data_IF_358737763177
#
_entry.id   IF_358737763177
#
_cell.length_a   1.000
_cell.length_b   1.000
_cell.length_c   1.000
_cell.angle_alpha   90.00
_cell.angle_beta   90.00
_cell.angle_gamma   90.00
#
_symmetry.space_group_name_H-M   'P 1'
#
loop_
_entity.id
_entity.type
_entity.pdbx_description
1 polymer ?
#
# COMPACT_ATOMS: atom_id res chain seq x y z
N UNK A 1 -9.71 -5.13 -32.80
CA UNK A 1 -9.75 -5.47 -30.91
C UNK A 1 -9.57 -4.40 -29.87
N UNK A 2 -10.08 -4.47 -29.40
CA UNK A 2 -10.12 -4.13 -27.71
C UNK A 2 -8.46 -4.32 -27.26
N UNK A 3 -7.92 -3.51 -26.59
CA UNK A 3 -6.86 -3.32 -26.12
C UNK A 3 -6.78 -4.01 -24.60
N UNK A 4 -5.72 -5.10 -24.78
CA UNK A 4 -6.46 -5.62 -22.86
C UNK A 4 -4.77 -4.84 -22.17
N UNK A 5 -5.57 -4.87 -21.08
CA UNK A 5 -4.99 -4.47 -19.44
C UNK A 5 -4.97 -5.32 -18.47
N UNK A 6 -3.95 -5.79 -18.03
CA UNK A 6 -3.71 -6.93 -16.90
C UNK A 6 -2.94 -6.48 -15.67
N UNK A 7 -3.16 -6.74 -14.69
CA UNK A 7 -2.76 -6.29 -13.03
C UNK A 7 -1.26 -7.39 -13.05
N UNK A 8 -0.60 -7.53 -14.24
CA UNK A 8 0.77 -7.86 -14.78
C UNK A 8 1.27 -7.53 -15.56
N UNK A 9 0.87 -6.64 -16.55
CA UNK A 9 1.22 -6.08 -17.93
C UNK A 9 3.07 -5.31 -17.47
N UNK A 10 3.06 -5.37 -18.34
CA UNK A 10 4.87 -4.52 -18.10
C UNK A 10 4.88 -3.39 -17.36
N UNK A 11 4.29 -2.58 -18.00
CA UNK A 11 3.91 -0.97 -17.13
C UNK A 11 4.21 -1.42 -15.96
N UNK A 12 3.37 -2.34 -15.41
CA UNK A 12 2.89 -2.70 -13.78
C UNK A 12 3.51 -3.15 -12.95
N UNK A 13 4.41 -4.36 -14.06
CA UNK A 13 5.72 -4.74 -13.10
C UNK A 13 6.35 -3.72 -13.58
N UNK A 14 7.26 -2.79 -13.97
CA UNK A 14 7.73 -1.79 -14.04
C UNK A 14 7.56 -0.82 -12.50
N UNK A 15 6.60 -0.56 -12.79
CA UNK A 15 5.89 0.58 -11.34
C UNK A 15 5.97 -0.10 -10.13
N UNK A 16 5.87 -1.70 -10.25
CA UNK A 16 5.56 -2.20 -9.24
C UNK A 16 7.44 -2.07 -8.69
N UNK A 17 7.82 -2.62 -9.33
CA UNK A 17 9.33 -2.78 -9.06
C UNK A 17 10.13 -1.45 -8.74
N UNK A 18 9.70 -0.26 -9.47
CA UNK A 18 10.38 1.34 -9.07
C UNK A 18 9.53 1.15 -7.71
N UNK A 19 8.29 1.17 -7.23
CA UNK A 19 7.73 1.12 -5.97
C UNK A 19 8.69 0.21 -4.71
N UNK A 20 8.99 -0.94 -4.91
CA UNK A 20 9.18 -1.39 -4.12
C UNK A 20 11.34 -1.27 -3.97
N UNK A 21 11.39 -0.48 -5.17
CA UNK A 21 13.22 0.33 -4.62
C UNK A 21 13.03 1.65 -3.79
N UNK A 22 12.02 2.40 -4.32
CA UNK A 22 11.66 3.00 -3.51
C UNK A 22 11.03 2.85 -2.43
N UNK A 23 10.43 2.05 -1.81
CA UNK A 23 10.38 1.93 -0.58
C UNK A 23 11.63 0.93 0.58
N UNK A 24 12.44 0.73 -0.42
CA UNK A 24 13.73 0.18 0.22
C UNK A 24 14.91 0.86 1.30
N UNK A 25 14.82 2.40 -0.35
CA UNK A 25 15.64 3.50 0.17
C UNK A 25 14.80 4.06 0.72
N UNK A 26 13.80 4.29 1.02
CA UNK A 26 12.88 4.60 2.18
C UNK A 26 13.55 4.16 3.78
N UNK A 27 13.34 2.59 3.95
CA UNK A 27 13.42 1.73 4.78
C UNK A 27 14.57 2.03 5.57
N UNK A 28 15.80 2.24 4.37
CA UNK A 28 17.18 2.35 4.54
C UNK A 28 17.21 3.59 5.18
N UNK A 29 16.99 4.78 4.85
CA UNK A 29 16.98 5.87 5.77
C UNK A 29 16.43 6.22 6.81
N UNK A 30 14.63 5.88 6.74
CA UNK A 30 14.03 5.51 8.50
C UNK A 30 14.39 5.11 9.05
N UNK A 31 15.71 3.76 9.14
CA UNK A 31 16.43 2.69 10.27
C UNK A 31 17.33 4.20 10.60
N UNK A 32 17.92 4.75 9.99
CA UNK A 32 18.86 5.69 10.31
C UNK A 32 18.59 6.51 11.31
N UNK A 33 17.54 7.08 10.89
CA UNK A 33 16.63 7.85 11.98
C UNK A 33 16.68 7.43 13.25
N UNK A 34 16.47 6.12 13.54
CA UNK A 34 16.61 5.33 14.91
C UNK A 34 17.49 6.03 15.59
N UNK A 35 18.45 6.78 15.79
CA UNK A 35 19.57 6.96 16.61
C UNK A 35 19.36 8.47 17.11
N UNK A 36 18.08 9.16 16.45
CA UNK A 36 17.64 10.42 17.20
C UNK A 36 16.62 9.51 18.29
N UNK A 37 16.10 8.73 18.32
CA UNK A 37 15.63 8.64 19.96
C UNK A 37 16.34 7.80 20.84
N UNK A 38 16.99 8.57 21.53
CA UNK A 38 17.38 8.35 23.12
C UNK A 38 16.60 7.92 24.15
N UNK A 39 16.65 6.68 24.75
CA UNK A 39 15.84 6.21 25.85
C UNK A 39 15.48 6.75 27.13
N UNK A 40 16.79 7.19 27.32
CA UNK A 40 16.57 8.16 28.44
C UNK A 40 16.38 9.92 28.56
N UNK A 41 15.48 10.23 27.50
CA UNK A 41 15.50 11.43 26.88
C UNK A 41 14.26 11.58 26.17
N UNK A 42 13.32 10.39 26.25
CA UNK A 42 12.17 10.23 25.16
C UNK A 42 11.35 11.41 25.01
N UNK A 43 11.31 12.14 26.41
CA UNK A 43 10.47 13.61 25.99
C UNK A 43 11.01 14.66 25.16
N UNK A 44 12.54 14.75 24.68
CA UNK A 44 12.95 15.67 24.11
C UNK A 44 13.36 14.87 23.03
N UNK A 45 13.60 13.48 22.88
CA UNK A 45 14.47 13.30 21.91
C UNK A 45 13.19 12.43 20.67
N UNK A 46 12.38 12.45 21.26
CA UNK A 46 10.83 11.64 20.00
C UNK A 46 10.62 13.34 19.25
N UNK A 47 10.33 14.06 19.53
CA UNK A 47 9.64 14.92 18.50
C UNK A 47 10.81 15.42 17.73
N UNK A 48 12.00 15.05 17.66
CA UNK A 48 13.16 15.53 16.98
C UNK A 48 13.09 14.82 15.89
N UNK A 49 12.99 13.39 16.26
CA UNK A 49 13.25 12.15 15.57
C UNK A 49 11.43 12.08 14.77
N UNK A 50 10.41 12.52 15.44
CA UNK A 50 8.95 13.17 14.12
C UNK A 50 9.48 14.14 13.53
N UNK A 51 10.40 15.13 13.77
CA UNK A 51 10.50 16.42 12.45
C UNK A 51 11.33 15.29 11.31
N UNK A 52 12.12 14.69 12.02
CA UNK A 52 13.06 14.42 11.09
C UNK A 52 12.16 12.83 10.00
N UNK A 53 11.64 12.10 10.18
CA UNK A 53 11.18 11.38 9.98
C UNK A 53 9.62 11.85 9.05
N UNK A 54 8.89 13.37 9.00
CA UNK A 54 8.46 13.41 8.65
C UNK A 54 8.81 14.36 7.02
N UNK A 55 10.21 14.59 7.39
CA UNK A 55 10.76 15.75 6.41
C UNK A 55 11.20 14.29 5.40
N UNK A 56 11.82 12.79 5.44
CA UNK A 56 12.01 11.97 4.77
C UNK A 56 10.38 11.53 4.22
N UNK A 57 9.27 11.15 4.77
CA UNK A 57 8.11 10.79 4.11
C UNK A 57 7.92 11.76 3.42
N UNK A 58 7.98 13.22 3.53
CA UNK A 58 7.45 14.05 2.51
C UNK A 58 8.15 13.93 1.06
N UNK A 59 9.57 14.01 1.33
CA UNK A 59 10.34 13.70 0.06
C UNK A 59 9.97 12.45 -1.00
N UNK A 60 9.90 11.42 -0.52
CA UNK A 60 9.31 10.14 -0.65
C UNK A 60 8.39 9.87 -0.88
N UNK A 61 7.13 10.74 -0.55
CA UNK A 61 5.73 10.34 -1.10
C UNK A 61 5.49 11.55 -2.25
N UNK A 62 6.52 12.53 -2.10
CA UNK A 62 6.12 13.05 -3.70
C UNK A 62 6.92 12.81 -5.00
N UNK A 63 7.98 11.35 -4.65
CA UNK A 63 8.69 10.82 -5.52
C UNK A 63 7.92 9.51 -5.80
N UNK A 64 7.04 9.22 -4.77
CA UNK A 64 5.82 7.71 -5.34
C UNK A 64 4.73 8.39 -6.13
N UNK A 65 4.21 9.69 -5.99
CA UNK A 65 3.48 10.47 -6.63
C UNK A 65 4.06 10.72 -8.23
N UNK A 66 5.29 10.51 -8.27
CA UNK A 66 5.61 10.89 -9.87
C UNK A 66 5.78 10.03 -10.79
N UNK A 67 6.46 8.94 -9.76
CA UNK A 67 6.38 7.25 -10.58
C UNK A 67 5.21 6.79 -11.00
N UNK A 68 4.14 7.39 -9.60
CA UNK A 68 2.71 6.87 -10.23
C UNK A 68 2.01 7.58 -11.85
N UNK A 69 2.67 8.82 -11.44
CA UNK A 69 2.23 10.22 -12.91
C UNK A 69 2.90 9.35 -14.10
N UNK A 70 3.84 9.00 -13.97
CA UNK A 70 4.60 8.36 -15.52
C UNK A 70 4.10 7.25 -15.79
N UNK A 71 4.13 6.39 -14.33
CA UNK A 71 3.30 4.91 -14.43
C UNK A 71 1.56 5.40 -15.64
N UNK A 72 0.62 6.21 -14.74
CA UNK A 72 -0.95 6.94 -15.91
C UNK A 72 -0.33 6.68 -16.91
N UNK A 73 0.64 7.58 -17.71
CA UNK A 73 0.53 8.42 -18.18
C UNK A 73 1.13 7.34 -19.46
N UNK A 74 2.24 6.33 -19.30
CA UNK A 74 2.37 5.38 -19.91
C UNK A 74 1.00 4.36 -20.27
N UNK A 75 0.75 3.88 -19.19
CA UNK A 75 -1.13 3.41 -19.28
C UNK A 75 -1.70 3.69 -20.48
N UNK A 76 -2.08 5.30 -20.32
CA UNK A 76 -3.00 6.02 -21.11
C UNK A 76 -2.31 5.93 -22.68
N UNK A 77 -1.08 5.99 -22.60
CA UNK A 77 -0.12 5.96 -24.19
C UNK A 77 -0.93 4.51 -24.65
N UNK A 78 -0.01 3.61 -23.72
CA UNK A 78 -0.67 2.10 -24.40
C UNK A 78 -1.80 1.39 -24.52
N UNK A 79 -3.11 2.01 -24.09
CA UNK A 79 -4.16 2.11 -24.14
C UNK A 79 -5.09 3.13 -25.39
N UNK A 80 -4.03 3.80 -26.30
CA UNK A 80 -4.44 4.20 -27.37
C UNK A 80 -5.13 5.06 -26.90
N UNK A 81 -5.10 6.33 -26.20
CA UNK A 81 -6.04 7.54 -26.13
C UNK A 81 -5.72 8.64 -26.91
N UNK A 82 -6.69 8.43 -27.74
CA UNK A 82 -6.83 9.76 -28.53
C UNK A 82 -7.49 11.30 -27.95
N UNK A 83 -7.04 12.45 -27.92
CA UNK A 83 -7.48 13.65 -27.58
C UNK A 83 -6.64 14.44 -27.32
N UNK A 84 -7.16 15.17 -26.05
CA UNK A 84 -6.69 16.49 -25.57
C UNK A 84 -5.67 16.27 -25.15
N UNK A 85 -4.22 16.53 -24.36
CA UNK A 85 -3.60 15.77 -23.28
C UNK A 85 -3.91 16.20 -21.80
N UNK A 86 -3.82 15.28 -20.98
CA UNK A 86 -3.81 14.97 -19.82
C UNK A 86 -2.52 14.95 -18.84
N UNK A 87 -2.78 15.92 -18.59
CA UNK A 87 -1.47 16.02 -17.29
C UNK A 87 -2.26 15.00 -15.79
N UNK A 88 -1.41 14.17 -15.21
CA UNK A 88 -2.08 13.50 -14.32
C UNK A 88 -1.87 14.83 -12.88
N UNK A 89 -2.92 14.78 -12.00
CA UNK A 89 -2.71 15.29 -10.44
C UNK A 89 -1.53 14.75 -9.69
N UNK A 90 -0.97 15.37 -9.35
CA UNK A 90 0.46 14.26 -8.03
C UNK A 90 -0.67 14.52 -6.62
N UNK A 91 -0.77 13.55 -6.31
CA UNK A 91 -1.42 13.96 -5.10
C UNK A 91 -0.43 14.27 -4.01
N UNK A 92 -1.21 15.23 -2.90
CA UNK A 92 -0.50 16.18 -1.86
C UNK A 92 0.33 15.21 -0.79
N UNK A 93 1.40 14.82 -0.47
CA UNK A 93 2.41 13.98 0.58
C UNK A 93 1.21 14.41 1.85
N UNK A 94 1.11 12.92 2.59
CA UNK A 94 0.28 13.31 3.80
C UNK A 94 0.54 14.25 4.62
N UNK A 95 -0.54 15.21 5.44
CA UNK A 95 -0.50 15.83 6.13
C UNK A 95 0.51 15.69 7.58
N UNK A 96 1.32 16.60 8.13
CA UNK A 96 2.08 16.45 8.77
C UNK A 96 1.61 16.07 10.54
N UNK A 97 0.10 16.15 10.75
CA UNK A 97 -0.41 15.45 11.55
C UNK A 97 -0.70 13.93 11.54
N UNK A 98 -1.42 13.73 10.21
CA UNK A 98 -1.30 12.29 10.10
C UNK A 98 -0.11 11.46 9.95
N UNK A 99 1.16 12.30 9.58
CA UNK A 99 2.19 11.67 9.93
C UNK A 99 2.83 11.45 11.16
N UNK A 100 2.36 12.12 12.39
CA UNK A 100 2.47 12.45 13.52
C UNK A 100 1.77 11.29 14.45
N UNK A 101 0.52 11.20 14.15
CA UNK A 101 -0.41 10.49 14.86
C UNK A 101 0.10 8.69 14.35
N UNK A 102 0.38 8.66 13.23
CA UNK A 102 1.03 7.41 12.79
C UNK A 102 2.25 6.93 13.50
N UNK A 103 2.95 8.11 13.67
CA UNK A 103 4.52 7.47 13.98
C UNK A 103 4.01 7.15 15.67
N UNK A 104 3.43 8.08 16.31
CA UNK A 104 3.13 8.07 17.81
C UNK A 104 2.57 7.10 17.70
N UNK A 105 1.68 6.13 17.60
CA UNK A 105 1.35 4.52 17.65
C UNK A 105 2.00 3.57 17.12
N UNK A 106 3.24 3.95 16.58
CA UNK A 106 4.17 3.16 15.99
C UNK A 106 5.59 3.21 17.50
N UNK A 107 5.29 4.20 17.77
CA UNK A 107 6.66 4.97 19.16
C UNK A 107 5.94 4.13 20.69
N UNK A 108 4.29 4.29 20.66
CA UNK A 108 3.81 4.19 21.84
C UNK A 108 4.12 3.46 22.72
N UNK A 109 4.66 1.88 22.76
CA UNK A 109 5.41 1.07 23.94
C UNK A 109 6.37 1.86 24.32
N UNK A 110 7.29 2.62 23.45
CA UNK A 110 8.38 3.21 24.15
C UNK A 110 8.46 4.04 25.56
N UNK A 111 7.20 4.65 26.05
CA UNK A 111 6.98 5.36 26.72
C UNK A 111 6.13 4.20 28.14
N UNK A 112 7.09 4.86 29.10
CA UNK A 112 7.18 3.47 30.58
C UNK A 112 5.75 4.05 31.02
N UNK A 113 5.05 3.04 31.64
CA UNK A 113 3.77 3.16 32.29
C UNK A 113 3.65 2.40 33.62
N UNK A 114 2.89 2.93 34.69
CA UNK A 114 2.63 1.36 36.05
C UNK A 114 3.17 0.16 35.22
N UNK A 115 3.28 -0.74 36.15
CA UNK A 115 3.98 -1.96 35.61
C UNK A 115 2.25 -2.90 35.46
N UNK A 116 0.88 -2.64 36.54
CA UNK A 116 -0.55 -2.85 36.81
C UNK A 116 -1.30 -2.50 35.98
N UNK A 117 -0.82 -1.12 34.63
CA UNK A 117 -1.19 -1.08 33.58
C UNK A 117 -0.75 -0.94 31.95
N UNK A 118 0.59 -1.85 32.20
CA UNK A 118 1.45 -1.86 31.03
C UNK A 118 1.19 -2.94 30.20
N UNK A 119 1.30 -2.97 28.71
CA UNK A 119 1.12 -4.18 28.01
C UNK A 119 2.38 -5.02 28.37
N UNK A 120 1.86 -6.66 28.02
CA UNK A 120 3.26 -7.45 27.79
C UNK A 120 4.10 -6.72 27.08
N UNK A 121 3.75 -5.81 26.04
CA UNK A 121 4.97 -5.54 25.14
C UNK A 121 5.87 -4.35 25.55
N UNK A 122 4.96 -3.12 26.60
CA UNK A 122 5.69 -2.34 27.33
C UNK A 122 6.62 -2.88 28.48
N UNK A 123 6.15 -4.06 29.04
CA UNK A 123 7.10 -4.91 30.04
C UNK A 123 8.17 -5.43 29.42
N UNK A 124 8.75 -5.43 28.10
CA UNK A 124 10.06 -6.01 27.77
C UNK A 124 10.52 -5.01 27.63
N UNK A 125 12.45 -5.72 27.44
CA UNK A 125 13.48 -4.87 27.83
C UNK A 125 13.40 -3.45 26.65
N UNK A 126 14.01 -2.46 27.17
CA UNK A 126 14.02 -1.42 26.08
C UNK A 126 14.46 -1.70 24.40
N UNK A 127 15.52 -2.34 24.50
CA UNK A 127 16.13 -2.91 23.31
C UNK A 127 15.12 -3.68 22.36
N UNK A 128 14.58 -4.52 22.85
CA UNK A 128 13.35 -5.32 22.36
C UNK A 128 11.85 -4.26 21.87
N UNK A 129 12.06 -3.25 22.99
CA UNK A 129 10.76 -2.53 22.60
C UNK A 129 11.34 -1.20 21.00
N UNK A 130 12.63 -1.14 21.22
CA UNK A 130 13.37 -0.12 20.66
C UNK A 130 13.05 -0.36 18.79
N UNK A 131 13.15 -2.04 18.63
CA UNK A 131 13.40 -3.03 17.94
C UNK A 131 12.01 -2.85 17.43
N UNK A 132 10.87 -2.92 18.24
CA UNK A 132 9.41 -3.36 17.67
C UNK A 132 8.89 -1.90 16.87
N UNK A 133 9.16 -0.66 17.78
CA UNK A 133 8.99 0.65 17.26
C UNK A 133 9.34 0.93 16.00
N UNK A 134 10.50 0.29 15.98
CA UNK A 134 11.58 0.67 14.23
C UNK A 134 10.53 -0.23 13.51
N UNK A 135 10.42 -1.44 13.52
CA UNK A 135 9.38 -2.08 12.19
C UNK A 135 8.30 -1.25 12.03
N UNK A 136 7.85 -1.05 13.18
CA UNK A 136 6.25 -0.42 13.07
C UNK A 136 6.46 1.21 12.35
N UNK A 137 7.31 1.92 12.49
CA UNK A 137 7.71 3.43 12.01
C UNK A 137 8.08 2.92 10.56
N UNK A 138 9.02 1.56 10.19
CA UNK A 138 9.26 1.26 8.66
C UNK A 138 7.79 1.11 7.85
N UNK A 139 6.68 0.56 8.32
CA UNK A 139 5.54 0.38 7.86
C UNK A 139 4.79 1.63 8.01
N UNK A 140 4.43 1.88 8.89
CA UNK A 140 4.05 3.50 8.44
C UNK A 140 4.69 4.24 7.56
N UNK A 141 5.57 4.55 7.16
CA UNK A 141 6.70 5.07 7.02
C UNK A 141 6.00 4.72 5.11
N UNK A 142 6.50 3.34 4.84
CA UNK A 142 6.28 2.37 3.97
C UNK A 142 4.74 2.49 3.00
N UNK A 143 4.47 2.56 4.69
CA UNK A 143 1.86 2.90 3.90
C UNK A 143 2.41 4.14 3.59
N UNK A 144 2.45 5.43 4.22
CA UNK A 144 2.05 6.62 4.16
C UNK A 144 2.66 7.07 2.71
N UNK A 145 3.84 6.64 1.93
CA UNK A 145 4.47 7.00 0.23
C UNK A 145 3.83 6.18 -0.31
N UNK A 146 3.60 5.02 -0.03
CA UNK A 146 3.56 4.30 -1.19
C UNK A 146 1.39 4.17 -1.46
N UNK A 147 0.70 4.73 -0.27
CA UNK A 147 -0.71 5.44 -0.37
C UNK A 147 -0.87 6.82 -1.20
N UNK A 148 0.75 7.93 -1.47
CA UNK A 148 0.60 8.85 -2.06
C UNK A 148 0.60 8.60 -3.85
N UNK A 149 1.39 7.86 -4.01
CA UNK A 149 1.40 7.15 -5.19
C UNK A 149 -0.17 6.14 -5.57
N UNK A 150 -0.86 5.66 -4.55
CA UNK A 150 -1.81 4.89 -4.87
C UNK A 150 -3.23 6.02 -5.41
N UNK A 151 -2.92 7.10 -4.43
CA UNK A 151 -3.59 8.00 -4.35
C UNK A 151 -3.43 9.31 -5.58
N UNK A 152 -2.28 9.35 -6.08
CA UNK A 152 -2.19 9.66 -7.67
C UNK A 152 -2.58 9.11 -8.51
N UNK A 153 -2.75 7.50 -8.68
CA UNK A 153 -3.32 6.83 -9.75
C UNK A 153 -4.94 6.65 -9.86
N UNK A 154 -5.59 6.86 -8.54
CA UNK A 154 -7.19 7.05 -8.52
C UNK A 154 -7.42 8.41 -8.62
N UNK A 155 -6.75 9.40 -8.26
CA UNK A 155 -7.26 11.08 -8.45
C UNK A 155 -7.26 11.17 -9.82
N UNK A 156 -6.18 10.25 -10.79
CA UNK A 156 -6.18 10.48 -12.22
C UNK A 156 -7.22 9.77 -13.08
N UNK A 157 -7.75 8.73 -12.61
CA UNK A 157 -8.27 7.60 -12.84
C UNK A 157 -9.81 8.34 -13.08
N UNK A 158 -10.09 9.48 -11.70
CA UNK A 158 -11.30 10.15 -11.32
C UNK A 158 -11.27 11.43 -12.40
N UNK A 159 -10.35 11.86 -12.64
CA UNK A 159 -10.25 13.22 -13.55
C UNK A 159 -10.22 12.83 -14.99
N UNK A 160 -9.55 12.05 -15.28
CA UNK A 160 -9.47 11.46 -16.74
C UNK A 160 -10.82 11.03 -16.88
N UNK A 161 -11.91 11.22 -18.29
CA UNK A 161 -12.80 11.24 -18.60
C UNK A 161 -12.11 9.76 -19.69
N UNK A 162 -11.18 8.98 -20.33
CA UNK A 162 -11.23 8.44 -20.60
C UNK A 162 -10.62 7.16 -20.21
N UNK A 163 -10.15 7.17 -18.74
CA UNK A 163 -10.43 6.12 -17.55
C UNK A 163 -12.07 5.84 -17.22
N UNK A 164 -11.71 4.47 -17.28
CA UNK A 164 -13.61 4.05 -16.91
C UNK A 164 -13.42 3.13 -15.66
N UNK A 165 -12.30 2.69 -15.54
CA UNK A 165 -12.41 2.12 -14.04
C UNK A 165 -10.75 1.80 -13.38
N UNK A 166 -11.03 1.43 -12.30
CA UNK A 166 -9.37 0.60 -12.05
C UNK A 166 -9.70 -0.54 -11.47
N UNK A 167 -8.16 -0.94 -11.12
CA UNK A 167 -8.68 -3.06 -10.79
C UNK A 167 -7.10 -2.52 -9.55
N UNK A 168 -7.46 -3.47 -8.95
CA UNK A 168 -6.60 -3.71 -7.55
C UNK A 168 -5.15 -4.71 -8.09
N UNK A 169 -3.94 -4.42 -8.03
CA UNK A 169 -2.89 -4.85 -8.46
C UNK A 169 -2.11 -5.94 -7.05
N UNK A 170 -2.66 -7.14 -6.33
CA UNK A 170 -1.91 -7.57 -5.68
C UNK A 170 -0.73 -7.89 -6.06
N UNK A 171 0.06 -7.85 -4.64
CA UNK A 171 1.73 -8.84 -4.65
C UNK A 171 1.20 -10.44 -4.79
N UNK A 172 2.09 -11.29 -4.85
CA UNK A 172 1.67 -12.44 -4.89
C UNK A 172 1.44 -12.53 -3.17
N UNK A 173 2.55 -12.74 -2.25
CA UNK A 173 2.29 -12.77 -0.75
C UNK A 173 1.21 -11.44 0.06
N UNK A 174 0.63 -11.05 -0.97
CA UNK A 174 -0.66 -10.27 -0.54
C UNK A 174 -1.42 -10.89 1.13
N UNK A 175 -2.09 -10.21 1.55
CA UNK A 175 -2.97 -10.70 2.65
C UNK A 175 -4.12 -10.90 1.64
N UNK A 176 -5.30 -11.39 2.26
CA UNK A 176 -6.43 -12.40 1.94
C UNK A 176 -7.38 -10.96 1.54
N UNK A 177 -7.24 -9.77 1.94
CA UNK A 177 -8.46 -8.52 1.55
C UNK A 177 -7.61 -7.92 0.53
N UNK A 178 -6.48 -7.82 -0.08
CA UNK A 178 -5.71 -7.20 -1.21
C UNK A 178 -6.16 -8.47 -2.77
N UNK A 179 -6.34 -9.94 -1.79
CA UNK A 179 -5.89 -10.77 -2.87
C UNK A 179 -7.46 -11.24 -2.97
N UNK A 180 -8.54 -10.60 -2.40
CA UNK A 180 -10.29 -10.42 -2.47
C UNK A 180 -10.46 -9.60 -3.49
N UNK A 181 -9.69 -8.39 -3.06
CA UNK A 181 -9.97 -7.02 -4.07
C UNK A 181 -9.58 -7.46 -5.28
N UNK A 182 -8.43 -8.09 -5.47
CA UNK A 182 -7.69 -8.53 -6.74
C UNK A 182 -8.42 -9.03 -7.83
N UNK A 183 -9.19 -10.53 -6.96
CA UNK A 183 -9.79 -11.32 -7.85
C UNK A 183 -11.23 -10.63 -8.66
N UNK A 184 -11.44 -9.32 -7.85
CA UNK A 184 -12.77 -8.90 -8.52
C UNK A 184 -12.17 -8.37 -9.90
N UNK A 185 -10.93 -7.97 -10.29
CA UNK A 185 -11.05 -7.28 -11.63
C UNK A 185 -11.11 -5.54 -10.96
N UNK A 186 -11.31 -5.42 -12.80
CA UNK A 186 -11.45 -3.51 -12.52
C UNK A 186 -13.07 -3.26 -12.95
N UNK A 187 -13.51 -3.74 -11.25
CA UNK A 187 -14.87 -3.09 -10.90
C UNK A 187 -14.89 -1.48 -10.24
N UNK A 188 -14.24 -1.10 -9.72
CA UNK A 188 -14.36 0.18 -9.32
C UNK A 188 -14.19 1.62 -10.33
N UNK A 189 -15.37 2.19 -10.29
CA UNK A 189 -15.51 3.15 -10.87
C UNK A 189 -14.97 4.19 -9.88
N UNK A 190 -14.57 5.50 -10.64
CA UNK A 190 -14.07 6.78 -10.11
C UNK A 190 -14.44 6.69 -8.20
N UNK A 191 -15.78 7.07 -8.29
CA UNK A 191 -16.06 7.20 -7.18
C UNK A 191 -16.71 6.14 -5.98
N UNK A 192 -16.26 4.81 -6.63
CA UNK A 192 -16.58 3.82 -5.81
C UNK A 192 -16.07 3.00 -4.62
N UNK A 193 -14.65 3.66 -4.52
CA UNK A 193 -14.41 3.06 -3.43
C UNK A 193 -12.48 3.41 -3.31
N UNK A 194 -11.68 3.65 -1.80
CA UNK A 194 -10.75 4.24 -1.53
C UNK A 194 -9.90 2.89 -1.56
N UNK A 195 -9.14 3.20 -1.97
CA UNK A 195 -7.43 2.26 -1.74
C UNK A 195 -7.33 1.76 -0.18
N UNK A 196 -7.93 1.05 0.27
CA UNK A 196 -7.56 0.64 1.88
C UNK A 196 -6.52 -0.35 1.72
N UNK A 197 -5.90 -0.13 2.64
CA UNK A 197 -4.00 -0.92 3.10
C UNK A 197 -4.18 -1.00 4.13
N UNK A 198 -3.21 -1.80 4.71
CA UNK A 198 -2.68 -2.26 5.93
C UNK A 198 -0.89 -1.09 5.67
N UNK A 199 -0.34 -1.57 6.99
CA UNK A 199 1.22 -1.50 7.15
C UNK A 199 1.96 -2.80 6.02
N UNK A 200 2.75 -2.15 5.93
CA UNK A 200 3.93 -3.51 4.70
C UNK A 200 3.01 -3.92 3.64
N UNK A 201 2.41 -2.77 3.15
CA UNK A 201 1.41 -3.40 1.68
C UNK A 201 2.30 -2.97 0.34
N UNK A 202 2.18 -4.40 -0.61
CA UNK A 202 2.94 -3.98 -1.56
C UNK A 202 1.75 -4.05 -2.86
N UNK A 203 0.90 -3.61 -2.55
CA UNK A 203 -0.56 -3.90 -3.74
C UNK A 203 -0.47 -2.44 -4.32
N UNK A 204 -1.10 -2.42 -5.95
CA UNK A 204 -0.90 -1.56 -6.88
C UNK A 204 -2.32 -1.17 -7.15
N UNK A 205 -2.48 -0.19 -7.90
CA UNK A 205 -3.40 0.32 -8.65
C UNK A 205 -3.27 0.62 -10.21
N UNK A 206 -4.41 0.11 -10.59
CA UNK A 206 -4.06 -0.30 -12.41
C UNK A 206 -4.75 0.12 -13.44
N UNK A 207 -5.22 1.41 -13.48
CA UNK A 207 -6.04 2.38 -14.78
C UNK A 207 -6.30 1.35 -15.70
N UNK A 208 -8.06 1.64 -15.84
CA UNK A 208 -8.36 0.85 -17.08
C UNK A 208 -9.08 2.03 -17.87
N UNK A 209 -8.63 2.38 -19.55
CA UNK A 209 -9.39 3.12 -20.07
C UNK A 209 -10.55 2.72 -21.16
N UNK A 210 -11.25 3.48 -21.58
CA UNK A 210 -12.19 3.65 -22.57
C UNK A 210 -11.68 2.74 -24.20
N UNK A 211 -12.59 1.55 -24.28
CA UNK A 211 -12.14 0.91 -25.06
C UNK A 211 -10.91 -0.54 -24.66
N UNK A 212 -10.37 -0.51 -23.63
CA UNK A 212 -9.34 -1.62 -22.94
C UNK A 212 -10.52 -2.88 -22.07
N UNK A 213 -10.11 -4.14 -22.64
CA UNK A 213 -10.75 -5.21 -21.33
C UNK A 213 -9.54 -5.11 -20.43
N UNK A 214 -10.34 -5.63 -19.29
CA UNK A 214 -9.31 -6.03 -18.22
C UNK A 214 -9.43 -7.52 -18.29
N UNK A 215 -7.82 -7.92 -17.95
CA UNK A 215 -7.73 -9.41 -17.76
C UNK A 215 -7.02 -9.63 -16.65
N UNK A 216 -7.18 -10.57 -15.83
CA UNK A 216 -7.05 -10.68 -14.26
C UNK A 216 -5.53 -12.05 -14.78
N UNK A 217 -4.57 -11.56 -13.89
CA UNK A 217 -3.16 -12.21 -13.98
C UNK A 217 -3.56 -13.88 -13.96
N UNK A 218 -2.80 -14.98 -14.02
CA UNK A 218 -2.83 -16.36 -13.95
C UNK A 218 -3.20 -16.57 -12.18
N UNK A 219 -2.42 -15.64 -11.52
CA UNK A 219 -2.71 -15.87 -9.76
C UNK A 219 -3.90 -14.70 -9.77
N UNK A 220 -4.44 -14.01 -10.63
CA UNK A 220 -5.76 -12.98 -9.65
C UNK A 220 -6.95 -13.97 -9.84
N UNK A 221 -6.62 -15.36 -11.26
CA UNK A 221 -7.63 -15.54 -11.49
C UNK A 221 -7.39 -17.33 -10.86
N UNK A 222 -6.52 -17.71 -10.48
CA UNK A 222 -6.38 -18.81 -9.27
C UNK A 222 -7.17 -18.40 -7.66
N UNK A 223 -6.88 -16.94 -7.65
CA UNK A 223 -7.54 -16.34 -6.10
C UNK A 223 -8.95 -16.04 -6.88
N UNK A 224 -10.02 -15.75 -7.44
CA UNK A 224 -10.90 -15.81 -8.11
C UNK A 224 -11.85 -17.16 -8.10
N UNK A 225 -11.05 -18.29 -8.22
CA UNK A 225 -11.26 -19.56 -8.19
C UNK A 225 -11.87 -19.91 -6.71
N UNK A 226 -10.95 -19.83 -6.03
CA UNK A 226 -10.95 -19.75 -4.73
C UNK A 226 -11.93 -19.27 -3.93
N UNK A 227 -11.86 -17.91 -4.39
CA UNK A 227 -13.57 -17.04 -4.01
C UNK A 227 -14.45 -17.31 -4.54
N UNK A 228 -15.16 -18.05 -5.41
CA UNK A 228 -16.07 -18.38 -6.47
C UNK A 228 -16.45 -19.72 -5.59
N UNK A 229 -15.15 -20.64 -5.23
CA UNK A 229 -15.74 -21.86 -5.02
C UNK A 229 -16.20 -21.81 -3.40
N UNK A 230 -15.39 -21.14 -2.31
CA UNK A 230 -15.18 -21.29 -0.73
C UNK A 230 -15.78 -20.16 -0.44
N UNK A 231 -16.08 -18.89 -0.77
CA UNK A 231 -16.17 -17.80 0.09
C UNK A 231 -17.52 -17.04 -0.62
N UNK A 232 -17.61 -16.81 -1.74
CA UNK A 232 -19.59 -16.73 -2.33
C UNK A 232 -20.62 -16.78 -2.30
N UNK A 233 -20.52 -17.84 -1.87
CA UNK A 233 -21.76 -18.84 -1.54
C UNK A 233 -22.12 -18.10 0.03
N UNK A 234 -21.49 -17.38 0.91
CA UNK A 234 -21.39 -17.22 1.96
C UNK A 234 -21.32 -15.82 2.24
N UNK A 235 -22.45 -14.68 1.88
CA UNK A 235 -22.53 -13.45 2.03
C UNK A 235 -22.11 -12.92 3.26
N UNK A 236 -22.12 -13.06 4.46
CA UNK A 236 -21.63 -12.41 5.70
C UNK A 236 -20.78 -12.98 5.85
N UNK A 237 -19.84 -14.27 5.44
CA UNK A 237 -18.27 -14.40 6.22
C UNK A 237 -17.37 -14.71 4.91
N UNK A 238 -17.31 -14.20 3.98
CA UNK A 238 -16.93 -13.92 2.26
C UNK A 238 -15.33 -14.10 3.08
N UNK A 239 -14.92 -13.17 3.61
CA UNK A 239 -13.36 -12.66 3.84
C UNK A 239 -12.69 -13.77 4.87
N UNK A 240 -13.53 -14.00 5.83
CA UNK A 240 -13.03 -14.99 6.39
C UNK A 240 -12.74 -16.43 6.18
N UNK A 241 -13.72 -16.98 4.95
CA UNK A 241 -13.54 -18.06 4.46
C UNK A 241 -12.90 -17.67 3.60
N UNK A 242 -12.79 -16.81 3.07
CA UNK A 242 -11.81 -16.90 1.54
C UNK A 242 -10.16 -16.76 2.28
N UNK A 243 -10.20 -16.31 3.40
CA UNK A 243 -8.67 -16.60 4.32
C UNK A 243 -8.52 -18.16 4.78
N UNK A 244 -9.23 -18.54 5.19
CA UNK A 244 -9.44 -19.93 5.10
C UNK A 244 -9.03 -20.89 4.34
N UNK A 245 -9.61 -20.35 2.77
CA UNK A 245 -9.19 -21.03 1.71
C UNK A 245 -8.15 -20.54 1.05
N UNK A 246 -7.49 -19.56 1.48
CA UNK A 246 -5.93 -19.34 0.52
C UNK A 246 -5.23 -20.47 1.56
N UNK A 247 -5.56 -20.36 2.86
CA UNK A 247 -4.62 -20.76 3.97
C UNK A 247 -4.02 -22.59 3.03
N UNK A 248 -5.22 -23.10 2.61
CA UNK A 248 -5.30 -24.09 2.14
C UNK A 248 -4.70 -24.51 0.63
N UNK A 249 -5.27 -23.00 -0.30
CA UNK A 249 -5.09 -23.64 -1.76
C UNK A 249 -3.90 -22.72 -2.39
N UNK A 250 -3.56 -21.56 -1.79
CA UNK A 250 -2.70 -20.32 -2.60
C UNK A 250 -1.26 -20.94 -2.49
N UNK A 251 -0.89 -20.92 -3.36
CA UNK A 251 0.59 -21.25 -3.72
C UNK A 251 1.61 -19.62 -3.33
N UNK A 252 1.00 -18.71 -2.81
CA UNK A 252 1.28 -17.76 -2.43
C UNK A 252 1.32 -17.19 -0.82
N UNK A 253 1.24 -17.70 0.05
CA UNK A 253 0.85 -17.26 1.37
C UNK A 253 1.32 -16.00 1.57
N UNK A 254 0.57 -15.40 2.32
CA UNK A 254 0.85 -14.20 3.33
C UNK A 254 2.52 -14.41 4.19
N UNK A 255 3.14 -13.95 4.17
CA UNK A 255 4.75 -13.77 4.43
C UNK A 255 4.32 -14.34 6.00
N UNK A 256 5.12 -15.11 6.99
CA UNK A 256 4.61 -15.19 8.48
C UNK A 256 3.08 -15.28 9.02
N UNK A 257 1.93 -15.88 7.88
CA UNK A 257 0.42 -16.46 7.98
C UNK A 257 0.56 -17.88 8.41
N UNK A 258 1.43 -18.76 9.08
CA UNK A 258 1.85 -20.10 8.93
C UNK A 258 1.94 -20.22 10.50
#
# INVERSE_FOLDING_TARGET
MAAAVSDRGEAAGRYRAAQVGLSRLLVRDVRGLRRLILPQRLRESVPDWLAAMNAVVQQYARTSATLAAEFYDAQRTAAGVVGAPFTVPLADPPPREQVDESLRWATKDLWPRPAEEATPAQLQPMEVRLVQAEKKAQGVAQKLVTDTGRSTVQGAVRQDRQATAWARAAALGACAFCKLLASRGAVYKQDTADFRAHDNCHCGVIPVFKGQRFELSPQAREWERIYREYAAPYPEDQLRRFRLALAEHDSNPLPGSN
#
